data_IF_271914095719
#
_entry.id   IF_271914095719
#
_cell.length_a   1.000
_cell.length_b   1.000
_cell.length_c   1.000
_cell.angle_alpha   90.00
_cell.angle_beta   90.00
_cell.angle_gamma   90.00
#
_symmetry.space_group_name_H-M   'P 1'
#
loop_
_entity.id
_entity.type
_entity.pdbx_description
1 polymer ?
#
# COMPACT_ATOMS: atom_id res chain seq x y z
N UNK A 1 21.61 61.17 44.23
CA UNK A 1 21.86 60.63 45.25
C UNK A 1 20.96 59.27 46.06
N UNK A 2 21.30 58.30 46.46
CA UNK A 2 20.33 57.30 46.99
C UNK A 2 19.14 56.46 45.96
N UNK A 3 19.28 54.82 45.60
CA UNK A 3 19.49 53.72 46.37
C UNK A 3 19.86 52.85 45.43
N UNK A 4 20.32 51.71 45.42
CA UNK A 4 20.08 50.44 44.69
C UNK A 4 19.58 49.19 45.87
N UNK A 5 18.53 48.25 45.19
CA UNK A 5 18.73 47.31 45.49
C UNK A 5 17.32 46.44 45.27
N UNK A 6 17.68 45.03 44.57
CA UNK A 6 17.55 44.20 43.83
C UNK A 6 15.70 43.55 44.85
N UNK A 7 15.03 42.63 43.83
CA UNK A 7 14.90 41.37 44.14
C UNK A 7 14.13 40.92 42.77
N UNK A 8 13.75 39.01 43.12
CA UNK A 8 14.83 38.39 41.81
C UNK A 8 12.91 37.42 41.49
N UNK A 9 13.30 36.76 40.52
CA UNK A 9 12.46 35.86 39.78
C UNK A 9 11.35 35.39 40.18
N UNK A 10 10.59 35.19 39.25
CA UNK A 10 9.91 33.45 38.08
C UNK A 10 9.78 33.98 36.64
N UNK A 11 10.35 32.95 36.18
CA UNK A 11 10.11 32.67 34.93
C UNK A 11 8.80 31.58 34.34
N UNK A 12 8.03 32.35 33.29
CA UNK A 12 7.43 31.21 32.59
C UNK A 12 7.56 31.16 30.95
N UNK A 13 8.14 30.51 30.66
CA UNK A 13 8.56 30.36 29.22
C UNK A 13 7.27 29.99 28.17
N UNK A 14 6.47 30.39 27.28
CA UNK A 14 5.73 30.24 26.94
C UNK A 14 6.30 30.17 25.32
N UNK A 15 6.24 29.04 24.99
CA UNK A 15 6.86 28.67 23.86
C UNK A 15 5.98 27.28 23.62
N UNK A 16 4.66 27.71 22.71
CA UNK A 16 3.51 27.03 22.34
C UNK A 16 3.77 27.19 20.94
N UNK A 17 4.32 26.41 20.46
CA UNK A 17 4.62 26.27 18.91
C UNK A 17 3.66 25.15 19.05
N UNK A 18 2.24 25.47 18.26
CA UNK A 18 1.38 24.16 18.17
C UNK A 18 2.15 23.11 16.91
N UNK A 19 3.34 22.86 17.08
CA UNK A 19 3.70 21.44 16.25
C UNK A 19 2.32 20.68 16.03
N UNK A 20 1.88 20.96 15.01
CA UNK A 20 1.38 19.86 14.06
C UNK A 20 2.24 18.79 13.97
N UNK A 21 1.63 17.65 14.99
CA UNK A 21 2.99 16.48 14.57
C UNK A 21 1.86 15.80 13.45
N UNK A 22 2.31 16.19 12.54
CA UNK A 22 2.12 15.28 11.39
C UNK A 22 2.72 14.33 11.70
N UNK A 23 1.45 13.30 12.33
CA UNK A 23 1.46 11.37 12.07
C UNK A 23 1.83 11.34 11.02
N UNK A 24 3.60 10.94 10.46
CA UNK A 24 3.72 9.87 9.76
C UNK A 24 3.00 8.41 9.87
N UNK A 25 1.97 8.35 9.96
CA UNK A 25 1.35 7.15 9.78
C UNK A 25 2.60 5.85 9.41
N UNK A 26 3.01 5.61 10.78
CA UNK A 26 4.11 3.78 10.42
C UNK A 26 3.18 3.23 9.79
N UNK A 27 3.62 3.17 8.60
CA UNK A 27 2.20 2.27 7.29
C UNK A 27 2.91 0.75 7.12
N UNK A 28 3.10 -0.33 7.76
CA UNK A 28 4.11 -2.11 7.10
C UNK A 28 3.42 -1.50 5.61
N UNK A 29 4.72 -1.52 4.41
CA UNK A 29 4.51 -1.94 3.27
C UNK A 29 4.95 -3.22 3.24
N UNK A 30 4.13 -4.03 1.64
CA UNK A 30 4.30 -4.94 1.05
C UNK A 30 4.59 -4.67 -0.51
N UNK A 31 6.00 -5.06 -1.08
CA UNK A 31 5.67 -4.67 -2.28
C UNK A 31 5.83 -6.00 -3.13
N UNK A 32 5.42 -6.02 -4.13
CA UNK A 32 5.42 -6.79 -5.10
C UNK A 32 6.03 -6.52 -6.71
N UNK A 33 6.68 -7.21 -7.29
CA UNK A 33 7.42 -6.86 -9.11
C UNK A 33 6.49 -8.16 -9.19
N UNK A 34 5.75 -7.36 -10.51
CA UNK A 34 4.52 -8.08 -11.58
C UNK A 34 5.18 -8.04 -12.51
N UNK A 35 4.97 -9.74 -12.88
CA UNK A 35 5.40 -10.17 -14.08
C UNK A 35 4.29 -11.33 -14.88
N UNK A 36 4.20 -11.46 -15.86
CA UNK A 36 3.46 -12.17 -16.72
C UNK A 36 3.60 -13.96 -16.02
N UNK A 37 5.08 -14.24 -16.21
CA UNK A 37 6.23 -15.06 -15.99
C UNK A 37 5.64 -15.74 -14.34
N UNK A 38 4.64 -14.84 -13.36
CA UNK A 38 4.33 -15.30 -12.14
C UNK A 38 3.01 -16.08 -12.08
N UNK A 39 2.47 -15.55 -13.72
CA UNK A 39 0.93 -16.15 -13.61
C UNK A 39 0.71 -17.41 -13.45
N UNK A 40 -0.09 -18.42 -13.08
CA UNK A 40 -0.77 -19.41 -12.67
C UNK A 40 -1.69 -19.85 -14.32
N UNK A 41 -0.78 -20.11 -15.27
CA UNK A 41 -0.77 -19.89 -16.62
C UNK A 41 -0.07 -19.28 -17.62
N UNK A 42 -0.73 -18.80 -18.95
CA UNK A 42 -0.06 -17.84 -19.76
C UNK A 42 -0.13 -16.67 -19.67
N UNK A 43 0.40 -15.62 -18.86
CA UNK A 43 0.69 -14.36 -18.52
C UNK A 43 0.81 -13.35 -19.91
N UNK A 44 1.23 -12.33 -19.83
CA UNK A 44 1.55 -10.88 -20.60
C UNK A 44 3.40 -11.32 -20.37
N UNK A 45 4.31 -11.78 -22.00
CA UNK A 45 5.62 -12.02 -21.68
C UNK A 45 6.33 -10.93 -21.25
N UNK A 46 5.86 -9.93 -22.03
CA UNK A 46 6.90 -8.96 -21.68
C UNK A 46 6.33 -7.42 -21.12
N UNK A 47 4.85 -7.78 -20.49
CA UNK A 47 4.50 -7.01 -19.33
C UNK A 47 4.82 -6.15 -18.06
N UNK A 48 5.34 -5.42 -17.21
CA UNK A 48 5.51 -5.31 -15.81
C UNK A 48 4.87 -4.56 -15.08
N UNK A 49 4.79 -4.42 -13.90
CA UNK A 49 4.33 -3.09 -13.15
C UNK A 49 5.31 -3.70 -11.75
N UNK A 50 5.05 -2.53 -10.86
CA UNK A 50 5.61 -2.66 -9.24
C UNK A 50 3.96 -2.33 -8.32
N UNK A 51 3.73 -2.79 -7.87
CA UNK A 51 2.83 -2.71 -6.58
C UNK A 51 3.44 -2.82 -5.22
N UNK A 52 2.42 -1.74 -4.59
CA UNK A 52 2.80 -1.45 -3.08
C UNK A 52 1.68 -1.30 -2.41
N UNK A 53 1.69 -2.34 -1.19
CA UNK A 53 0.22 -2.06 -0.18
C UNK A 53 0.69 -2.09 0.72
N UNK A 54 0.03 -0.84 1.72
CA UNK A 54 0.39 -0.23 2.96
C UNK A 54 -0.90 -0.41 4.14
N UNK A 55 -0.37 -0.96 5.04
CA UNK A 55 -1.23 -1.08 6.25
C UNK A 55 -1.12 -0.25 7.41
N UNK A 56 -2.28 0.38 7.65
CA UNK A 56 -2.39 1.24 8.49
C UNK A 56 -1.99 1.07 9.93
N UNK A 57 -1.30 2.19 10.63
CA UNK A 57 -1.10 1.58 12.07
C UNK A 57 -1.88 0.79 13.13
N UNK A 58 -3.49 1.87 12.68
CA UNK A 58 -4.06 1.32 13.32
C UNK A 58 -5.35 0.07 13.14
N UNK A 59 -4.58 -0.29 11.98
CA UNK A 59 -5.63 -1.89 11.38
C UNK A 59 -6.38 -1.70 11.10
N UNK A 60 -6.76 -0.02 10.40
CA UNK A 60 -8.18 0.48 9.91
C UNK A 60 -8.21 0.03 8.80
N UNK A 61 -7.23 0.47 8.27
CA UNK A 61 -7.29 0.34 6.26
C UNK A 61 -6.45 -0.07 5.77
N UNK A 62 -5.86 -0.26 4.55
CA UNK A 62 -5.03 -1.01 3.72
C UNK A 62 -5.49 0.04 2.50
N UNK A 63 -4.14 0.59 1.84
CA UNK A 63 -3.79 1.11 0.75
C UNK A 63 -3.08 0.43 0.18
N UNK A 64 -3.61 1.01 -1.47
CA UNK A 64 -2.64 0.42 -2.76
C UNK A 64 -2.12 1.26 -3.64
N UNK A 65 -0.94 0.93 -3.96
CA UNK A 65 -0.55 1.90 -5.73
C UNK A 65 0.30 0.74 -6.28
N UNK A 66 0.06 0.63 -7.36
CA UNK A 66 0.52 0.25 -8.74
C UNK A 66 1.38 1.50 -9.51
N UNK A 67 2.91 1.34 -10.16
CA UNK A 67 3.45 2.29 -10.11
C UNK A 67 4.38 1.13 -11.22
N UNK A 68 5.32 2.20 -12.57
CA UNK A 68 6.28 1.36 -13.46
C UNK A 68 5.60 0.59 -14.22
N UNK A 69 3.97 0.67 -14.80
CA UNK A 69 3.26 0.11 -15.43
C UNK A 69 4.00 0.25 -17.08
N UNK A 70 4.50 -0.94 -17.63
CA UNK A 70 5.17 -1.46 -19.07
C UNK A 70 4.61 -2.20 -19.64
N UNK A 71 4.53 -1.93 -20.73
CA UNK A 71 3.91 -2.96 -22.07
C UNK A 71 2.77 -3.73 -21.91
N UNK A 72 2.50 -3.32 -20.93
CA UNK A 72 0.83 -3.80 -20.70
C UNK A 72 -0.25 -3.28 -21.53
N UNK A 73 -0.90 -4.31 -22.32
CA UNK A 73 -2.52 -3.29 -22.88
C UNK A 73 -3.40 -3.11 -21.62
N UNK A 74 -4.38 -2.06 -22.48
CA UNK A 74 -5.62 -1.46 -21.54
C UNK A 74 -5.86 -2.69 -20.59
N UNK A 75 -5.53 -2.38 -19.64
CA UNK A 75 -6.14 -2.72 -17.99
C UNK A 75 -7.65 -2.63 -17.79
N UNK A 76 -8.51 -4.01 -17.99
CA UNK A 76 -9.45 -4.33 -17.78
C UNK A 76 -10.22 -4.32 -15.98
N UNK A 77 -9.54 -5.15 -15.21
CA UNK A 77 -9.38 -4.88 -13.66
C UNK A 77 -8.15 -5.18 -13.11
N UNK A 78 -7.84 -4.61 -11.75
CA UNK A 78 -7.38 -5.43 -11.32
C UNK A 78 -7.31 -5.50 -9.62
N UNK A 79 -6.81 -6.37 -9.03
CA UNK A 79 -6.86 -7.37 -7.61
C UNK A 79 -5.88 -7.23 -6.72
N UNK A 80 -6.32 -7.60 -5.29
CA UNK A 80 -5.78 -8.36 -4.47
C UNK A 80 -6.39 -9.85 -4.45
N UNK A 81 -5.76 -10.84 -4.37
CA UNK A 81 -6.43 -12.00 -4.41
C UNK A 81 -5.46 -12.31 -2.58
N UNK A 82 -6.35 -13.77 -2.32
CA UNK A 82 -5.67 -14.62 -1.42
C UNK A 82 -5.53 -15.71 -1.94
N UNK A 83 -3.58 -16.02 -2.23
CA UNK A 83 -3.76 -17.10 -2.66
C UNK A 83 -1.97 -17.39 -2.15
N UNK A 84 -1.36 -18.62 -2.05
CA UNK A 84 0.30 -18.76 -2.37
C UNK A 84 1.04 -18.90 -3.77
N UNK A 85 1.74 -18.54 -3.65
CA UNK A 85 2.45 -18.41 -4.83
C UNK A 85 2.45 -19.92 -5.62
N UNK A 86 2.17 -19.80 -6.78
CA UNK A 86 2.08 -20.99 -7.77
C UNK A 86 0.61 -21.31 -7.93
N UNK A 87 -0.18 -20.96 -6.91
CA UNK A 87 -2.17 -21.10 -6.63
C UNK A 87 -3.04 -20.14 -6.91
N UNK A 88 -4.09 -20.05 -7.85
CA UNK A 88 -5.16 -18.97 -7.87
C UNK A 88 -5.63 -18.97 -6.42
N UNK A 89 -6.92 -18.04 -6.74
CA UNK A 89 -7.69 -17.91 -5.40
C UNK A 89 -8.58 -16.66 -5.34
N UNK A 90 -9.77 -16.45 -4.78
CA UNK A 90 -10.46 -15.21 -5.12
C UNK A 90 -9.90 -13.91 -4.53
N UNK A 91 -10.15 -12.90 -5.96
CA UNK A 91 -10.36 -11.79 -5.64
C UNK A 91 -10.39 -10.96 -3.99
N UNK A 92 -9.74 -10.67 -3.16
CA UNK A 92 -10.32 -10.00 -2.08
C UNK A 92 -10.20 -8.57 -2.00
N UNK A 93 -9.61 -7.21 -2.85
CA UNK A 93 -9.73 -6.41 -2.95
C UNK A 93 -9.26 -5.87 -4.11
N UNK A 94 -10.55 -5.09 -4.78
CA UNK A 94 -10.60 -4.29 -6.30
C UNK A 94 -9.43 -3.06 -6.07
N UNK A 95 -8.81 -2.86 -7.00
CA UNK A 95 -7.84 -1.74 -7.24
C UNK A 95 -8.43 -1.02 -8.38
N UNK A 96 -8.81 0.27 -7.74
CA UNK A 96 -9.73 0.82 -8.54
C UNK A 96 -8.72 2.25 -9.12
N UNK A 97 -8.63 2.69 -10.38
CA UNK A 97 -8.44 3.90 -10.41
C UNK A 97 -8.84 5.56 -10.03
N UNK A 98 -7.54 5.74 -9.59
CA UNK A 98 -7.69 7.04 -9.12
C UNK A 98 -8.45 8.32 -10.19
N UNK A 99 -8.96 9.02 -9.41
CA UNK A 99 -9.29 10.73 -10.52
C UNK A 99 -7.86 11.02 -11.18
N UNK A 100 -7.02 11.31 -10.58
CA UNK A 100 -5.45 11.35 -10.98
C UNK A 100 -5.02 10.98 -11.99
N UNK A 101 -5.62 9.45 -12.40
CA UNK A 101 -5.10 8.46 -12.66
C UNK A 101 -4.14 7.63 -11.94
N UNK A 102 -3.80 6.37 -12.18
CA UNK A 102 -3.15 5.11 -12.27
C UNK A 102 -3.94 4.63 -11.20
N UNK A 103 -3.59 3.12 -10.93
CA UNK A 103 -4.57 2.28 -9.52
C UNK A 103 -3.98 2.67 -8.35
N UNK A 104 -4.36 3.26 -7.62
CA UNK A 104 -4.23 4.00 -6.47
C UNK A 104 -5.45 4.06 -5.46
N UNK A 105 -5.98 4.11 -4.17
CA UNK A 105 -6.52 3.92 -3.34
C UNK A 105 -6.32 3.60 -1.57
N UNK A 106 -7.25 3.79 -0.99
CA UNK A 106 -7.53 3.18 0.15
C UNK A 106 -8.86 2.37 0.39
N UNK A 107 -8.73 1.07 1.03
CA UNK A 107 -10.27 0.79 1.54
C UNK A 107 -9.99 0.61 3.13
N UNK A 108 -11.44 0.00 3.58
CA UNK A 108 -11.56 0.05 5.51
C UNK A 108 -10.84 -1.64 5.56
N UNK A 109 -10.02 -1.76 6.20
CA UNK A 109 -9.40 -2.79 6.86
C UNK A 109 -10.43 -4.12 6.30
N UNK A 110 -10.06 -4.93 5.75
CA UNK A 110 -11.02 -6.51 5.83
C UNK A 110 -10.58 -7.15 7.20
N UNK A 111 -11.42 -8.17 7.19
CA UNK A 111 -11.42 -8.67 8.47
C UNK A 111 -10.51 -9.91 8.46
N UNK A 112 -9.50 -10.22 7.03
CA UNK A 112 -8.52 -10.95 6.92
C UNK A 112 -7.36 -10.53 7.21
N UNK A 113 -7.40 -8.86 7.32
CA UNK A 113 -6.26 -8.58 7.45
C UNK A 113 -4.81 -8.59 8.51
N UNK A 114 -5.71 -9.52 9.72
CA UNK A 114 -4.69 -9.16 10.62
C UNK A 114 -4.03 -10.43 10.59
N UNK A 115 -4.87 -11.88 10.24
CA UNK A 115 -4.28 -12.54 9.66
C UNK A 115 -3.28 -12.68 8.49
N UNK A 116 -3.72 -12.04 7.72
CA UNK A 116 -2.38 -11.81 6.60
C UNK A 116 -1.27 -10.63 7.10
N UNK A 117 -1.58 -10.28 7.95
CA UNK A 117 -0.12 -9.20 8.52
C UNK A 117 0.46 -10.49 9.51
N UNK A 118 -0.15 -11.73 10.15
CA UNK A 118 0.80 -12.43 10.95
C UNK A 118 1.58 -14.01 10.21
N UNK A 119 1.42 -13.61 8.93
CA UNK A 119 1.77 -14.74 7.93
C UNK A 119 2.86 -13.62 6.97
N UNK A 120 2.75 -12.30 7.35
CA UNK A 120 3.39 -11.35 6.10
C UNK A 120 3.28 -11.10 4.67
N UNK A 121 1.89 -11.44 4.77
CA UNK A 121 1.22 -11.55 3.22
C UNK A 121 1.39 -12.39 2.36
N UNK A 122 2.42 -13.09 2.64
CA UNK A 122 2.75 -14.16 2.02
C UNK A 122 1.99 -15.43 1.23
N UNK A 123 0.59 -15.14 1.35
CA UNK A 123 -0.73 -15.71 1.19
C UNK A 123 -1.50 -14.87 0.29
N UNK A 124 -1.11 -13.95 -0.47
CA UNK A 124 -1.77 -12.82 -1.48
C UNK A 124 -0.70 -12.35 -2.05
N UNK A 125 -1.59 -11.99 -3.25
CA UNK A 125 -0.64 -11.62 -4.97
C UNK A 125 -1.56 -10.31 -5.26
N UNK A 126 -0.96 -9.49 -5.84
CA UNK A 126 -1.50 -8.05 -6.89
C UNK A 126 -1.79 -8.87 -8.31
N UNK A 127 -2.73 -8.86 -9.06
CA UNK A 127 -3.01 -9.16 -10.31
C UNK A 127 -3.83 -8.07 -10.89
N UNK A 128 -3.33 -7.83 -12.11
CA UNK A 128 -3.92 -7.07 -13.24
C UNK A 128 -4.05 -8.24 -14.43
N UNK A 129 -5.49 -7.76 -15.00
CA UNK A 129 -5.91 -8.35 -16.17
C UNK A 129 -6.06 -7.32 -17.42
N UNK A 130 -6.43 -7.97 -18.54
CA UNK A 130 -6.50 -6.92 -19.93
C UNK A 130 -7.55 -7.78 -20.63
N UNK A 131 -7.57 -7.50 -21.69
CA UNK A 131 -8.52 -7.86 -22.46
C UNK A 131 -7.82 -9.71 -23.15
N UNK A 132 -6.84 -9.60 -23.51
CA UNK A 132 -6.20 -10.77 -24.06
C UNK A 132 -5.94 -11.67 -22.95
N UNK A 133 -5.76 -11.21 -21.86
CA UNK A 133 -5.13 -12.01 -20.38
C UNK A 133 -6.51 -11.57 -19.34
N UNK A 134 -7.85 -12.31 -19.62
CA UNK A 134 -8.61 -11.85 -18.70
C UNK A 134 -8.31 -12.97 -17.30
N UNK A 135 -7.28 -13.86 -17.49
CA UNK A 135 -7.26 -14.65 -16.46
C UNK A 135 -6.14 -13.79 -15.05
N UNK A 136 -5.26 -13.18 -15.94
CA UNK A 136 -3.97 -12.59 -15.31
C UNK A 136 -2.91 -12.03 -16.36
N UNK A 137 -2.72 -11.03 -16.65
CA UNK A 137 -1.98 -10.66 -17.43
C UNK A 137 -0.68 -9.91 -16.79
N UNK A 138 -0.57 -9.73 -15.48
CA UNK A 138 0.77 -9.98 -14.55
C UNK A 138 0.36 -10.33 -13.36
N UNK A 139 1.02 -11.09 -12.50
CA UNK A 139 1.24 -11.37 -10.99
C UNK A 139 2.18 -11.07 -10.54
N UNK A 140 2.13 -10.70 -9.19
CA UNK A 140 3.31 -10.75 -8.24
C UNK A 140 2.45 -11.00 -6.71
N UNK A 141 3.48 -11.87 -6.40
CA UNK A 141 3.04 -12.39 -4.96
C UNK A 141 3.81 -10.63 -3.75
N UNK A 142 2.79 -10.92 -2.53
CA UNK A 142 2.96 -10.16 -1.61
C UNK A 142 4.25 -10.27 -0.49
N UNK A 143 4.78 -10.21 0.32
CA UNK A 143 5.53 -10.52 1.60
C UNK A 143 6.62 -11.39 0.95
N UNK A 144 7.29 -11.57 0.11
CA UNK A 144 8.53 -12.29 -0.13
C UNK A 144 9.59 -11.42 0.55
#
# INVERSE_FOLDING_TARGET
MKRALILASVVLAGCATVEEAAVQATTTTYNATLTGDQEVGPGDPDASAKAEVSVARNLDRICYQVRDIRNIGPITAAHIHEGAMGENGPPVITLNKAPEGGLKGCTDAPQWLQDAMKTNFTGYYVNIHTADYPNGAIRGQLGL
#
